data_IF_431982970345
#
_entry.id   IF_431982970345
#
_cell.length_a   1.000
_cell.length_b   1.000
_cell.length_c   1.000
_cell.angle_alpha   90.00
_cell.angle_beta   90.00
_cell.angle_gamma   90.00
#
_symmetry.space_group_name_H-M   'P 1'
#
loop_
_entity.id
_entity.type
_entity.pdbx_description
1 polymer ?
#
# COMPACT_ATOMS: atom_id res chain seq x y z
N UNK A 1 -20.19 8.49 -15.21
CA UNK A 1 -20.05 7.38 -14.82
C UNK A 1 -21.02 6.46 -14.11
N UNK A 2 -21.06 5.25 -14.30
CA UNK A 2 -22.18 4.38 -13.76
C UNK A 2 -22.39 4.63 -12.59
N UNK A 3 -20.71 5.14 -11.16
CA UNK A 3 -21.54 5.04 -10.21
C UNK A 3 -22.30 6.41 -9.96
N UNK A 4 -21.82 7.29 -10.48
CA UNK A 4 -22.34 8.89 -10.54
C UNK A 4 -24.24 8.80 -10.82
N UNK A 5 -24.35 7.75 -11.70
CA UNK A 5 -25.64 7.76 -12.21
C UNK A 5 -26.89 7.15 -10.69
N UNK A 6 -25.98 6.12 -9.78
CA UNK A 6 -26.11 5.67 -8.96
C UNK A 6 -25.72 6.28 -7.52
N UNK A 7 -25.18 7.86 -7.56
CA UNK A 7 -24.47 8.52 -6.35
C UNK A 7 -23.59 7.50 -5.53
N UNK A 8 -23.31 6.48 -5.95
CA UNK A 8 -22.21 6.12 -5.35
C UNK A 8 -20.75 6.35 -5.74
N UNK A 9 -19.74 6.26 -4.64
CA UNK A 9 -18.48 7.20 -4.41
C UNK A 9 -17.55 5.78 -4.81
N UNK A 10 -16.81 5.68 -5.65
CA UNK A 10 -15.74 4.74 -6.47
C UNK A 10 -14.39 5.37 -6.21
N UNK A 11 -13.47 4.32 -5.62
CA UNK A 11 -12.09 4.66 -6.32
C UNK A 11 -11.19 3.44 -6.94
N UNK A 12 -10.82 4.02 -7.76
CA UNK A 12 -10.02 3.03 -8.47
C UNK A 12 -8.33 2.69 -8.32
N UNK A 13 -7.75 1.92 -8.13
CA UNK A 13 -6.61 1.01 -8.44
C UNK A 13 -5.95 0.29 -8.84
N UNK A 14 -5.15 0.69 -9.85
CA UNK A 14 -4.06 0.77 -10.93
C UNK A 14 -3.02 -0.57 -10.96
N UNK A 15 -2.94 -1.09 -9.50
CA UNK A 15 -1.60 -1.51 -9.50
C UNK A 15 -2.61 -2.98 -9.54
N UNK A 16 -1.64 -4.01 -10.60
CA UNK A 16 -1.56 -5.15 -11.04
C UNK A 16 -0.78 -5.88 -10.18
N UNK A 17 -0.25 -7.12 -9.45
CA UNK A 17 0.42 -7.43 -9.02
C UNK A 17 1.09 -9.10 -9.80
N UNK A 18 1.61 -9.72 -9.10
CA UNK A 18 1.93 -10.67 -9.57
C UNK A 18 0.73 -11.86 -8.47
N UNK A 19 0.41 -12.76 -9.53
CA UNK A 19 -0.82 -13.66 -8.93
C UNK A 19 -0.34 -14.16 -7.32
N UNK A 20 -1.06 -14.98 -7.00
CA UNK A 20 -0.71 -15.34 -5.36
C UNK A 20 0.04 -16.49 -5.18
N UNK A 21 0.28 -17.43 -6.52
CA UNK A 21 1.52 -18.10 -6.67
C UNK A 21 2.68 -17.98 -7.28
N UNK A 22 3.04 -16.47 -7.05
CA UNK A 22 3.63 -16.33 -7.87
C UNK A 22 3.91 -15.89 -9.67
N UNK A 23 3.05 -16.14 -9.91
CA UNK A 23 2.71 -16.38 -11.43
C UNK A 23 3.12 -14.68 -12.34
N UNK A 24 3.43 -14.13 -13.08
CA UNK A 24 3.74 -12.95 -13.23
C UNK A 24 3.40 -13.10 -14.68
N UNK A 25 2.90 -13.87 -15.55
CA UNK A 25 2.28 -14.00 -16.65
C UNK A 25 0.96 -12.85 -16.77
N UNK A 26 0.61 -12.13 -16.05
CA UNK A 26 -0.91 -11.13 -15.65
C UNK A 26 0.18 -9.67 -15.94
N UNK A 27 1.30 -9.43 -15.70
CA UNK A 27 1.99 -8.48 -15.22
C UNK A 27 2.00 -7.51 -16.30
N UNK A 28 2.12 -7.83 -17.90
CA UNK A 28 2.03 -7.29 -18.76
C UNK A 28 0.75 -6.17 -19.02
N UNK A 29 -0.65 -6.53 -18.36
CA UNK A 29 -1.50 -5.37 -18.24
C UNK A 29 -1.55 -4.00 -17.15
N UNK A 30 -0.13 -4.05 -17.30
CA UNK A 30 0.16 -2.89 -15.98
C UNK A 30 0.63 -1.60 -17.37
N UNK A 31 -0.24 -1.07 -16.02
CA UNK A 31 -0.54 0.64 -16.78
C UNK A 31 0.51 0.98 -17.48
N UNK A 32 1.31 1.57 -18.91
CA UNK A 32 2.46 2.27 -18.83
C UNK A 32 2.56 3.30 -18.18
N UNK A 33 3.94 3.90 -18.24
CA UNK A 33 4.58 4.96 -16.89
C UNK A 33 3.66 6.50 -17.60
N UNK A 34 3.14 6.84 -18.70
CA UNK A 34 2.26 8.08 -19.35
C UNK A 34 0.85 7.56 -18.96
N UNK A 35 0.32 6.40 -18.63
CA UNK A 35 -1.27 6.28 -17.84
C UNK A 35 -1.43 6.02 -16.99
N UNK A 36 -0.40 5.46 -15.93
CA UNK A 36 0.10 5.86 -14.66
C UNK A 36 0.67 7.31 -13.66
N UNK A 37 1.45 7.87 -14.56
CA UNK A 37 0.88 9.41 -13.97
C UNK A 37 -0.12 10.02 -14.70
N UNK A 38 -0.62 10.13 -15.36
CA UNK A 38 -2.24 10.47 -15.60
C UNK A 38 -2.94 10.31 -14.84
N UNK A 39 -3.22 9.09 -14.23
CA UNK A 39 -3.99 8.74 -13.34
C UNK A 39 -3.30 9.19 -12.20
N UNK A 40 -2.14 9.18 -11.16
CA UNK A 40 -1.80 10.47 -10.06
C UNK A 40 -2.15 11.84 -10.45
N UNK A 41 -1.95 12.05 -11.45
CA UNK A 41 -2.00 13.25 -11.57
C UNK A 41 -4.10 14.03 -11.47
N UNK A 42 -4.66 13.43 -12.20
CA UNK A 42 -5.90 12.81 -11.56
C UNK A 42 -6.60 12.66 -9.95
N UNK A 43 -5.56 12.20 -9.52
CA UNK A 43 -5.95 11.79 -8.15
C UNK A 43 -5.30 12.75 -7.40
N UNK A 44 -4.32 13.85 -7.66
CA UNK A 44 -4.08 14.92 -7.14
C UNK A 44 -5.02 16.09 -7.29
N UNK A 45 -5.65 15.98 -8.62
CA UNK A 45 -6.08 17.13 -9.11
C UNK A 45 -7.89 17.19 -8.45
N UNK A 46 -8.13 16.04 -8.50
CA UNK A 46 -9.88 15.97 -7.64
C UNK A 46 -9.27 15.55 -6.24
N UNK A 47 -8.02 15.57 -5.76
CA UNK A 47 -7.84 16.15 -4.00
C UNK A 47 -7.81 17.15 -3.70
N UNK A 48 -7.34 18.05 -4.83
CA UNK A 48 -7.33 19.38 -4.21
C UNK A 48 -8.50 20.05 -4.42
N UNK A 49 -9.25 19.82 -5.26
CA UNK A 49 -10.84 20.24 -6.00
C UNK A 49 -11.54 19.92 -4.11
N UNK A 50 -11.75 18.97 -4.27
CA UNK A 50 -12.61 18.28 -2.79
C UNK A 50 -12.09 18.85 -1.54
N UNK A 51 -10.72 19.25 -1.33
CA UNK A 51 -9.82 20.20 -0.36
C UNK A 51 -9.56 21.31 -0.28
N UNK A 52 -10.05 22.33 -0.93
CA UNK A 52 -9.90 23.53 -1.16
C UNK A 52 -9.46 24.50 -0.11
N UNK A 53 -9.29 24.27 1.34
CA UNK A 53 -9.26 24.95 2.76
C UNK A 53 -7.73 24.04 2.88
N UNK A 54 -7.31 23.38 2.47
CA UNK A 54 -5.88 22.66 2.55
C UNK A 54 -4.89 23.23 1.97
N UNK A 55 -4.17 24.00 2.66
CA UNK A 55 -2.92 24.82 1.52
C UNK A 55 -1.67 23.65 1.91
N UNK A 56 -1.60 23.01 0.57
CA UNK A 56 -0.09 22.30 0.30
C UNK A 56 1.21 22.84 0.29
N UNK A 57 1.83 23.49 0.89
CA UNK A 57 2.86 23.61 0.62
C UNK A 57 4.06 22.51 0.52
N UNK A 58 4.89 22.34 -0.14
CA UNK A 58 6.03 21.43 -0.43
C UNK A 58 6.97 22.02 0.38
N UNK A 59 6.85 23.00 1.55
CA UNK A 59 7.46 22.76 2.73
C UNK A 59 7.50 21.91 3.92
N UNK A 60 6.55 21.57 4.07
CA UNK A 60 6.22 20.29 4.97
C UNK A 60 6.56 18.57 5.09
N UNK A 61 7.21 18.47 3.67
CA UNK A 61 7.55 17.02 3.51
C UNK A 61 8.58 16.34 4.73
N UNK A 62 9.46 17.50 4.69
CA UNK A 62 10.57 16.80 5.35
C UNK A 62 10.03 16.62 7.17
N UNK A 63 9.12 17.45 7.49
CA UNK A 63 8.24 17.26 9.14
C UNK A 63 7.64 16.22 9.14
N UNK A 64 7.02 15.67 7.56
CA UNK A 64 6.00 14.57 7.54
C UNK A 64 6.85 13.45 7.27
N UNK A 65 8.20 13.25 6.91
CA UNK A 65 8.88 12.09 7.07
C UNK A 65 8.95 11.70 8.30
N UNK A 66 9.66 12.37 9.11
CA UNK A 66 9.73 11.72 10.77
C UNK A 66 8.25 10.81 10.98
N UNK A 67 7.19 11.98 10.62
CA UNK A 67 5.65 10.89 11.16
C UNK A 67 5.79 9.72 10.45
N UNK A 68 5.88 9.51 8.64
CA UNK A 68 5.72 8.27 7.80
C UNK A 68 6.89 7.45 8.43
N UNK A 69 7.90 7.82 8.79
CA UNK A 69 9.05 6.47 9.88
C UNK A 69 8.37 5.85 10.67
N UNK A 70 7.39 6.43 11.32
CA UNK A 70 7.00 5.58 12.85
C UNK A 70 5.75 5.50 12.33
N UNK A 71 5.12 5.45 11.41
CA UNK A 71 3.51 5.11 11.04
C UNK A 71 3.58 3.88 10.41
N UNK A 72 2.43 2.65 11.22
CA UNK A 72 2.04 1.75 10.66
C UNK A 72 1.82 1.30 9.28
N UNK A 73 2.25 0.29 8.45
CA UNK A 73 2.26 0.57 7.05
C UNK A 73 0.77 0.45 6.62
N UNK A 74 -0.14 -0.46 7.15
CA UNK A 74 -1.37 -0.70 6.96
C UNK A 74 -2.70 -1.33 8.46
N UNK A 75 -3.83 -1.33 8.43
CA UNK A 75 -4.23 -2.09 9.14
C UNK A 75 -4.49 -3.58 9.87
N UNK A 76 -3.61 -4.02 8.48
CA UNK A 76 -4.07 -5.65 8.51
C UNK A 76 -3.25 -5.97 9.94
N UNK A 77 -4.08 -7.28 10.37
CA UNK A 77 -3.77 -7.36 11.99
C UNK A 77 -3.47 -6.56 13.02
N UNK A 78 -4.19 -5.55 12.73
CA UNK A 78 -4.32 -4.25 13.85
C UNK A 78 -5.63 -4.36 13.79
N UNK A 79 -7.15 -4.42 13.21
CA UNK A 79 -7.75 -3.82 12.88
C UNK A 79 -8.79 -4.93 12.33
N UNK A 80 -8.01 -5.20 11.74
CA UNK A 80 -8.95 -6.44 10.81
C UNK A 80 -7.98 -8.18 10.06
N UNK A 81 -8.39 -8.77 10.06
CA UNK A 81 -7.68 -10.25 8.96
C UNK A 81 -8.65 -10.55 8.11
N UNK A 82 -8.18 -11.86 7.80
CA UNK A 82 -9.10 -12.46 6.84
C UNK A 82 -8.97 -13.97 6.84
N UNK A 83 -10.55 -14.55 6.90
CA UNK A 83 -10.14 -16.01 6.97
C UNK A 83 -11.60 -16.63 5.94
N UNK A 84 -10.42 -17.71 5.50
CA UNK A 84 -10.94 -18.15 4.33
C UNK A 84 -11.77 -19.25 4.71
N UNK A 85 -12.15 -20.04 3.42
CA UNK A 85 -13.42 -20.80 3.68
C UNK A 85 -13.08 -22.19 4.60
N UNK A 86 -11.88 -22.49 4.22
CA UNK A 86 -11.14 -23.63 5.26
C UNK A 86 -11.22 -23.41 6.85
N UNK A 87 -11.00 -22.12 7.27
CA UNK A 87 -10.95 -21.51 8.37
C UNK A 87 -9.26 -20.81 8.66
N UNK A 88 -8.33 -20.59 7.66
CA UNK A 88 -7.13 -20.35 7.98
C UNK A 88 -7.34 -18.82 7.79
N UNK A 89 -6.46 -18.41 8.82
CA UNK A 89 -6.79 -17.18 9.59
C UNK A 89 -5.35 -16.79 8.37
N UNK A 90 -5.62 -15.44 7.87
CA UNK A 90 -4.96 -14.30 7.07
C UNK A 90 -4.14 -12.81 7.42
N UNK A 91 -3.37 -12.18 7.07
CA UNK A 91 -3.89 -10.77 7.20
C UNK A 91 -4.64 -9.90 6.78
N UNK A 92 -4.81 -10.17 5.26
CA UNK A 92 -5.68 -9.35 4.88
C UNK A 92 -6.20 -10.40 3.59
N UNK A 93 -6.88 -9.94 2.65
CA UNK A 93 -6.73 -11.27 1.32
C UNK A 93 -5.71 -11.02 0.48
N UNK A 94 -5.00 -9.96 0.29
CA UNK A 94 -4.10 -9.62 -0.64
C UNK A 94 -2.70 -10.34 -0.01
N UNK A 95 -2.56 -10.74 1.35
CA UNK A 95 -1.54 -10.79 2.39
C UNK A 95 -1.30 -12.09 1.96
N UNK A 96 -1.01 -13.21 1.33
CA UNK A 96 -1.39 -14.83 1.38
C UNK A 96 -0.41 -15.50 1.96
N UNK A 97 -0.40 -15.00 3.51
CA UNK A 97 0.42 -15.73 4.68
C UNK A 97 -0.42 -15.96 5.83
N UNK A 98 -0.71 -17.47 5.36
CA UNK A 98 -1.31 -18.32 6.78
C UNK A 98 -0.70 -17.92 8.55
N UNK A 99 -1.64 -17.73 9.32
CA UNK A 99 -1.18 -16.78 10.92
C UNK A 99 -1.40 -18.25 11.61
N UNK A 100 -2.38 -18.94 11.48
CA UNK A 100 -2.95 -19.55 11.98
C UNK A 100 -4.57 -20.48 11.50
N UNK A 101 -5.65 -21.58 12.25
CA UNK A 101 -6.32 -22.32 11.70
C UNK A 101 -7.20 -21.96 13.10
N UNK A 102 -8.77 -21.75 12.39
CA UNK A 102 -9.49 -21.59 13.38
C UNK A 102 -9.95 -23.11 14.18
N UNK A 103 -9.74 -23.81 13.20
CA UNK A 103 -10.26 -25.32 13.38
C UNK A 103 -8.93 -26.11 14.68
N UNK A 104 -7.86 -25.64 14.41
CA UNK A 104 -7.01 -26.07 15.85
C UNK A 104 -6.31 -25.35 17.20
N UNK A 105 -6.76 -23.93 16.91
CA UNK A 105 -6.86 -22.90 18.20
C UNK A 105 -7.17 -21.72 17.76
N UNK A 106 -7.78 -21.28 18.99
CA UNK A 106 -9.15 -20.05 19.28
C UNK A 106 -8.38 -18.97 18.24
N UNK A 107 -9.58 -18.35 17.87
CA UNK A 107 -9.01 -17.27 17.47
C UNK A 107 -8.44 -15.95 17.95
N UNK A 108 -8.57 -15.81 19.82
CA UNK A 108 -7.89 -14.80 20.63
C UNK A 108 -6.71 -15.40 20.33
N UNK A 109 -6.24 -16.87 20.68
CA UNK A 109 -4.42 -16.96 20.63
C UNK A 109 -4.00 -16.88 18.96
N UNK A 110 -4.39 -17.05 18.26
CA UNK A 110 -4.14 -16.52 16.92
C UNK A 110 -3.49 -14.84 16.77
N UNK A 111 -4.68 -14.67 17.17
CA UNK A 111 -5.07 -12.72 17.16
C UNK A 111 -3.87 -12.16 18.44
N UNK A 112 -4.01 -12.90 19.35
CA UNK A 112 -2.58 -12.24 20.16
C UNK A 112 -1.14 -12.77 20.48
N UNK A 113 -1.38 -14.36 20.20
CA UNK A 113 0.11 -14.83 20.06
C UNK A 113 1.01 -15.03 18.78
N UNK A 114 0.35 -14.89 17.62
CA UNK A 114 1.27 -14.87 16.57
C UNK A 114 1.96 -13.85 16.41
N UNK A 115 3.38 -14.67 16.72
CA UNK A 115 4.91 -13.91 16.65
C UNK A 115 4.85 -13.01 14.91
N UNK A 116 4.25 -13.40 14.04
CA UNK A 116 4.00 -12.93 13.03
C UNK A 116 3.43 -11.84 12.88
N UNK A 117 2.46 -11.95 13.42
CA UNK A 117 1.32 -10.12 13.77
C UNK A 117 1.65 -9.68 14.77
N UNK A 118 2.41 -9.75 16.01
CA UNK A 118 3.67 -8.81 16.74
C UNK A 118 4.54 -8.07 15.62
N UNK A 119 5.23 -8.84 14.85
CA UNK A 119 6.54 -8.02 13.73
C UNK A 119 5.38 -7.75 13.08
N UNK A 120 4.55 -8.12 12.23
CA UNK A 120 3.42 -6.85 11.36
C UNK A 120 3.28 -5.54 11.63
N UNK A 121 2.24 -5.79 13.31
CA UNK A 121 2.44 -4.50 13.99
C UNK A 121 3.44 -4.13 14.46
N UNK A 122 4.21 -4.11 14.68
CA UNK A 122 5.42 -3.64 14.78
C UNK A 122 6.40 -2.80 13.63
N UNK A 123 5.77 -3.09 12.28
CA UNK A 123 6.18 -2.64 11.42
C UNK A 123 6.42 -1.04 11.20
N UNK A 124 6.96 -0.39 10.71
CA UNK A 124 7.16 1.58 10.26
C UNK A 124 7.26 1.20 8.87
N UNK A 125 7.36 2.21 8.57
CA UNK A 125 8.16 2.42 6.71
C UNK A 125 9.87 2.82 7.06
N UNK A 126 10.39 2.99 8.40
CA UNK A 126 11.46 2.81 8.14
C UNK A 126 12.02 1.64 9.58
N UNK A 127 11.03 0.55 8.79
CA UNK A 127 12.16 -0.91 9.16
C UNK A 127 12.40 -1.70 7.82
N UNK A 128 11.62 -1.11 6.95
CA UNK A 128 11.48 -1.70 5.82
C UNK A 128 13.01 -2.14 5.11
N UNK A 129 13.20 -3.13 4.57
CA UNK A 129 14.15 -3.85 3.98
C UNK A 129 14.41 -2.98 2.76
N UNK A 130 15.08 -2.31 2.25
CA UNK A 130 16.17 -1.51 1.07
C UNK A 130 15.25 -0.35 0.64
N UNK A 131 14.71 0.47 2.04
CA UNK A 131 13.74 1.45 1.63
C UNK A 131 14.82 2.50 2.76
N UNK A 132 15.71 2.44 2.94
CA UNK A 132 16.74 2.89 3.56
C UNK A 132 17.09 4.46 3.00
N UNK A 133 16.82 5.81 3.36
CA UNK A 133 16.89 7.04 3.24
C UNK A 133 15.92 7.10 1.65
N UNK A 134 14.87 6.29 1.44
CA UNK A 134 13.76 7.02 0.06
C UNK A 134 13.70 8.14 0.37
N UNK A 135 13.57 8.78 -0.59
CA UNK A 135 13.26 10.69 -0.68
C UNK A 135 11.34 10.32 -1.37
N UNK A 136 11.15 9.26 -1.75
CA UNK A 136 9.77 9.13 -2.23
C UNK A 136 8.86 8.95 -0.82
N UNK A 137 9.27 8.03 -0.28
CA UNK A 137 8.53 7.74 1.36
C UNK A 137 7.05 8.50 0.98
N UNK A 138 6.89 9.29 0.87
CA UNK A 138 5.97 10.51 1.98
C UNK A 138 4.97 10.24 0.72
N UNK A 139 5.24 9.65 -1.00
CA UNK A 139 4.54 8.99 -1.77
C UNK A 139 4.25 7.50 -1.85
N UNK A 140 4.90 6.64 -1.30
CA UNK A 140 4.59 5.22 -1.45
C UNK A 140 3.45 4.99 -0.46
N UNK A 141 2.25 3.75 -1.22
CA UNK A 141 1.68 2.86 -0.59
C UNK A 141 1.68 1.77 0.18
N UNK A 142 3.33 1.89 0.44
CA UNK A 142 3.74 0.31 0.98
C UNK A 142 2.66 -0.70 0.75
N UNK A 143 2.42 -1.94 0.24
CA UNK A 143 1.88 -3.32 0.42
C UNK A 143 2.49 -4.59 1.18
N UNK A 144 2.62 -4.48 1.89
CA UNK A 144 3.28 -6.02 2.69
C UNK A 144 2.79 -7.32 1.97
N UNK A 145 1.91 -7.29 1.29
CA UNK A 145 0.99 -8.48 0.21
C UNK A 145 1.69 -8.25 -1.08
N UNK A 146 1.74 -7.26 -1.47
CA UNK A 146 2.61 -6.90 -2.71
C UNK A 146 3.76 -7.73 -2.81
N UNK A 147 4.38 -6.81 -1.68
CA UNK A 147 6.29 -6.93 -1.20
C UNK A 147 6.50 -8.79 -0.53
N UNK A 148 5.30 -9.41 -0.52
CA UNK A 148 5.64 -10.51 -0.30
C UNK A 148 5.19 -11.53 -2.42
N UNK A 149 4.75 -10.62 -2.79
CA UNK A 149 4.50 -11.35 -3.89
C UNK A 149 5.65 -11.06 -4.85
N UNK A 150 6.15 -9.94 -5.15
CA UNK A 150 7.14 -9.22 -6.04
C UNK A 150 8.79 -8.93 -5.55
N UNK A 151 8.62 -8.83 -4.19
CA UNK A 151 9.43 -8.05 -3.50
C UNK A 151 11.11 -9.05 -3.06
N UNK A 152 11.88 -8.35 -2.48
CA UNK A 152 13.03 -9.03 -2.05
C UNK A 152 13.01 -10.08 -1.08
N UNK A 153 11.87 -9.77 0.22
CA UNK A 153 11.50 -10.53 0.99
C UNK A 153 9.96 -11.02 0.72
N UNK A 154 9.89 -12.15 0.18
CA UNK A 154 8.99 -13.07 -0.02
C UNK A 154 8.81 -13.40 0.69
N UNK A 155 9.08 -13.28 2.03
CA UNK A 155 9.12 -14.77 3.27
C UNK A 155 7.75 -14.16 4.09
N UNK A 156 8.49 -13.12 4.00
CA UNK A 156 7.49 -12.07 5.21
C UNK A 156 6.89 -10.71 4.63
N UNK A 157 7.12 -9.89 3.85
CA UNK A 157 7.13 -9.00 2.84
C UNK A 157 7.29 -7.59 3.31
N UNK A 158 8.54 -7.58 4.29
CA UNK A 158 9.04 -6.56 4.94
C UNK A 158 10.01 -5.84 3.90
N UNK A 159 10.40 -6.26 3.00
CA UNK A 159 11.29 -5.54 1.77
C UNK A 159 10.86 -5.06 0.42
N UNK A 160 11.69 -4.02 -0.08
CA UNK A 160 11.56 -2.95 -1.39
C UNK A 160 10.47 -4.44 -2.53
N UNK A 161 9.81 -3.10 -3.48
CA UNK A 161 9.80 -4.06 -4.25
C UNK A 161 9.60 -2.99 -5.64
N UNK A 162 10.07 -3.23 -6.82
CA UNK A 162 10.23 -2.53 -8.14
C UNK A 162 8.87 -1.35 -7.99
N UNK A 163 8.25 -2.54 -8.43
CA UNK A 163 6.65 -1.58 -8.93
C UNK A 163 6.13 -0.79 -7.63
N UNK A 164 5.96 -0.53 -6.09
CA UNK A 164 5.80 -0.21 -5.18
C UNK A 164 7.07 1.25 -5.63
N UNK A 165 7.73 0.95 -5.90
CA UNK A 165 8.88 2.32 -5.96
C UNK A 165 8.95 3.04 -7.26
N UNK A 166 8.52 2.36 -8.10
CA UNK A 166 8.31 2.92 -9.32
C UNK A 166 6.79 3.78 -8.93
N UNK A 167 5.77 3.28 -8.54
CA UNK A 167 4.52 4.00 -8.09
C UNK A 167 5.33 5.00 -7.38
N UNK A 168 5.57 5.00 -6.37
CA UNK A 168 6.05 6.29 -5.29
C UNK A 168 6.66 7.61 -6.43
N UNK A 169 7.57 6.92 -7.29
CA UNK A 169 8.26 7.79 -8.21
C UNK A 169 6.98 8.32 -8.61
N UNK A 170 6.63 8.21 -9.83
CA UNK A 170 4.96 8.43 -10.41
C UNK A 170 4.26 9.67 -9.92
N UNK A 171 3.94 9.06 -8.40
CA UNK A 171 3.36 10.09 -7.57
C UNK A 171 3.46 10.93 -7.31
N UNK A 172 5.08 11.11 -6.52
CA UNK A 172 5.68 11.99 -6.34
C UNK A 172 5.96 13.03 -7.86
N UNK A 173 6.00 12.89 -8.87
CA UNK A 173 6.16 13.55 -9.96
C UNK A 173 4.79 14.28 -10.36
N UNK A 174 3.54 13.60 -10.25
CA UNK A 174 2.44 13.98 -10.44
C UNK A 174 2.31 15.20 -9.29
N UNK A 175 2.67 14.96 -8.30
CA UNK A 175 2.18 15.76 -6.86
C UNK A 175 3.00 16.99 -7.33
N UNK A 176 4.29 16.92 -7.85
CA UNK A 176 5.07 18.38 -8.08
C UNK A 176 4.62 19.18 -9.57
N UNK A 177 3.93 18.11 -10.26
CA UNK A 177 3.42 18.67 -11.44
C UNK A 177 1.91 18.97 -11.38
N UNK A 178 1.31 19.01 -10.29
CA UNK A 178 -0.06 19.35 -10.38
C UNK A 178 -0.25 19.88 -9.08
N UNK A 179 0.32 20.24 -7.92
CA UNK A 179 0.50 20.85 -6.61
C UNK A 179 1.21 21.46 -6.32
N UNK A 180 2.31 21.87 -7.00
CA UNK A 180 3.32 22.75 -7.05
C UNK A 180 3.80 23.45 -8.60
N UNK A 181 3.23 23.28 -9.46
CA UNK A 181 3.25 23.52 -10.68
C UNK A 181 2.24 24.74 -10.81
N UNK A 182 1.50 25.38 -9.37
CA UNK A 182 0.27 26.27 -9.30
C UNK A 182 1.18 27.60 -9.10
N UNK A 183 0.90 28.87 -10.03
CA UNK A 183 1.92 30.26 -9.59
C UNK A 183 1.05 30.82 -8.61
#
# INVERSE_FOLDING_TARGET
>A
TYAAMIGISYRLDCNITHREDNDASGIGMRLEDHEANAYYQRLWADWLQNNPHIEVSGQSLAKDLDIIETTHLCAAGHTYCYIDSVGTVHPCPSYQRPIGSIREQSFAEIWQDSNFLARLRAMTHGKLKGCEGCGDKGFCTFCPGDARNEGIDRDEGFGQYDRGCHNAKLNREAFESVVLAKP
#
